data_IF_427393166251
#
_entry.id   IF_427393166251
#
_cell.length_a   1.000
_cell.length_b   1.000
_cell.length_c   1.000
_cell.angle_alpha   90.00
_cell.angle_beta   90.00
_cell.angle_gamma   90.00
#
_symmetry.space_group_name_H-M   'P 1'
#
loop_
_entity.id
_entity.type
_entity.pdbx_description
1 polymer ?
#
# COMPACT_ATOMS: atom_id res chain seq x y z
N UNK A 1 58.50 -2.37 36.35
CA UNK A 1 58.25 -2.22 38.07
C UNK A 1 56.84 -1.50 38.37
N UNK A 2 55.77 -1.98 37.91
CA UNK A 2 54.89 -2.31 39.41
C UNK A 2 53.29 -3.14 38.43
N UNK A 3 53.18 -4.36 39.31
CA UNK A 3 52.09 -5.15 38.57
C UNK A 3 50.70 -4.63 39.06
N UNK A 4 49.84 -5.31 39.25
CA UNK A 4 48.42 -5.96 39.67
C UNK A 4 47.56 -4.36 39.69
N UNK A 5 46.16 -4.78 39.32
CA UNK A 5 44.73 -5.98 39.93
C UNK A 5 44.24 -6.38 38.41
N UNK A 6 43.86 -7.43 38.17
CA UNK A 6 42.42 -8.02 38.45
C UNK A 6 41.56 -7.52 38.94
N UNK A 7 40.27 -7.47 38.14
CA UNK A 7 39.68 -8.44 37.75
C UNK A 7 38.06 -8.15 38.78
N UNK A 8 37.07 -7.60 38.16
CA UNK A 8 35.89 -7.87 38.75
C UNK A 8 34.92 -7.41 37.23
N UNK A 9 34.11 -8.85 37.14
CA UNK A 9 32.77 -8.41 36.55
C UNK A 9 32.45 -9.99 35.99
N UNK A 10 31.57 -11.02 36.90
CA UNK A 10 31.18 -12.44 36.95
C UNK A 10 29.97 -12.32 37.22
N UNK A 11 29.24 -12.92 36.26
CA UNK A 11 27.86 -13.42 36.03
C UNK A 11 26.63 -12.40 36.94
N UNK A 12 25.57 -12.47 35.87
CA UNK A 12 23.87 -13.39 35.93
C UNK A 12 23.49 -13.23 36.94
N UNK A 13 21.74 -12.89 36.61
CA UNK A 13 20.79 -13.01 37.45
C UNK A 13 19.79 -12.64 36.35
N UNK A 14 18.64 -12.87 35.19
CA UNK A 14 17.71 -12.54 34.61
C UNK A 14 16.49 -12.45 35.83
N UNK A 15 16.16 -11.99 36.38
CA UNK A 15 15.11 -11.99 37.77
C UNK A 15 13.68 -11.56 37.32
N UNK A 16 12.41 -11.84 37.28
CA UNK A 16 11.02 -11.63 36.83
C UNK A 16 10.46 -10.59 36.18
N UNK A 17 9.93 -10.57 35.10
CA UNK A 17 8.96 -9.67 35.38
C UNK A 17 7.48 -10.48 34.34
N UNK A 18 7.55 -11.39 34.35
CA UNK A 18 6.46 -11.69 33.71
C UNK A 18 4.84 -12.75 34.24
N UNK A 19 3.90 -11.91 34.80
CA UNK A 19 2.45 -12.11 35.27
C UNK A 19 1.65 -10.98 35.69
N UNK A 20 1.13 -11.00 34.15
CA UNK A 20 -0.39 -9.94 34.05
C UNK A 20 -1.09 -10.11 33.02
N UNK A 21 -1.09 -11.90 33.12
CA UNK A 21 -2.26 -11.89 32.31
C UNK A 21 -3.80 -12.44 33.06
N UNK A 22 -4.30 -11.43 33.08
CA UNK A 22 -6.68 -12.36 33.55
C UNK A 22 -6.62 -10.80 33.29
N UNK A 23 -7.31 -10.83 32.58
CA UNK A 23 -8.49 -10.60 32.41
C UNK A 23 -9.15 -10.93 31.05
N UNK A 24 -10.25 -11.64 31.62
CA UNK A 24 -11.27 -12.52 30.73
C UNK A 24 -12.44 -11.49 30.37
N UNK A 25 -12.81 -11.47 29.38
CA UNK A 25 -14.28 -11.26 28.62
C UNK A 25 -15.64 -11.18 29.75
N UNK A 26 -16.13 -9.90 29.43
CA UNK A 26 -17.66 -10.19 29.88
C UNK A 26 -18.20 -9.27 28.41
N UNK A 27 -18.45 -9.79 27.02
CA UNK A 27 -20.07 -9.85 27.13
C UNK A 27 -20.88 -8.91 26.72
N UNK A 28 -21.31 -8.74 25.27
CA UNK A 28 -21.94 -7.84 24.67
C UNK A 28 -23.17 -7.85 25.35
N UNK A 29 -24.20 -6.96 25.22
CA UNK A 29 -25.19 -7.27 25.60
C UNK A 29 -26.22 -5.96 24.65
N UNK A 30 -26.89 -6.90 23.40
CA UNK A 30 -27.72 -6.20 22.26
C UNK A 30 -28.79 -4.89 22.59
N UNK A 31 -28.49 -4.23 22.05
CA UNK A 31 -29.67 -3.19 22.05
C UNK A 31 -29.96 -1.74 20.53
N UNK A 32 -30.02 -2.08 19.71
CA UNK A 32 -30.38 -1.35 18.95
C UNK A 32 -31.87 -1.92 18.13
N UNK A 33 -32.65 -1.36 18.62
CA UNK A 33 -34.14 -1.61 18.25
C UNK A 33 -34.61 -0.87 17.23
N UNK A 34 -34.89 -1.03 15.68
CA UNK A 34 -34.97 -0.06 15.00
C UNK A 34 -37.13 0.31 15.38
N UNK A 35 -36.88 1.39 14.60
CA UNK A 35 -38.47 1.75 14.42
C UNK A 35 -38.84 3.18 14.77
N UNK A 36 -38.59 4.36 14.02
CA UNK A 36 -39.79 5.04 14.14
C UNK A 36 -39.92 5.59 12.39
N UNK A 37 -40.76 5.24 11.73
CA UNK A 37 -41.41 5.71 10.17
C UNK A 37 -41.68 7.36 10.75
N UNK A 38 -41.30 8.39 9.44
CA UNK A 38 -42.42 9.35 8.52
C UNK A 38 -41.53 9.58 7.47
N UNK A 39 -41.95 9.14 6.69
CA UNK A 39 -42.88 10.12 5.74
C UNK A 39 -42.42 11.07 5.26
N UNK A 40 -42.46 10.79 3.60
CA UNK A 40 -41.40 11.23 2.71
C UNK A 40 -42.44 11.06 1.56
N UNK A 41 -43.35 11.80 1.05
CA UNK A 41 -44.70 12.11 -0.01
C UNK A 41 -44.26 12.32 -1.14
N UNK A 42 -42.96 12.17 -2.08
CA UNK A 42 -43.29 12.50 -3.60
C UNK A 42 -43.86 12.19 -4.90
N UNK A 43 -45.39 12.57 -4.53
CA UNK A 43 -46.19 11.71 -5.95
C UNK A 43 -45.27 12.53 -7.05
N UNK A 44 -44.95 11.63 -8.49
CA UNK A 44 -44.66 12.20 -9.54
C UNK A 44 -44.92 10.75 -10.27
N UNK A 45 -46.43 10.81 -10.61
CA UNK A 45 -46.73 9.89 -11.60
C UNK A 45 -46.09 10.17 -13.17
N UNK A 46 -45.54 9.23 -13.52
CA UNK A 46 -45.58 9.01 -15.45
C UNK A 46 -45.89 7.37 -15.73
N UNK A 47 -46.16 6.78 -16.10
CA UNK A 47 -46.31 5.44 -16.47
C UNK A 47 -45.33 5.47 -18.08
N UNK A 48 -44.63 4.33 -17.90
CA UNK A 48 -44.00 3.15 -19.17
C UNK A 48 -43.70 1.72 -18.70
N UNK A 49 -44.13 1.23 -18.86
CA UNK A 49 -44.32 -0.21 -18.59
C UNK A 49 -42.74 -0.67 -19.40
N UNK A 50 -41.86 -1.55 -19.46
CA UNK A 50 -41.56 -3.03 -19.63
C UNK A 50 -40.06 -3.67 -18.56
N UNK A 51 -40.89 -4.96 -18.38
CA UNK A 51 -39.67 -6.12 -17.15
C UNK A 51 -38.20 -6.29 -18.66
N UNK A 52 -37.47 -6.85 -17.18
CA UNK A 52 -36.66 -7.57 -17.19
C UNK A 52 -35.31 -7.10 -17.30
N UNK A 53 -34.47 -7.67 -16.25
CA UNK A 53 -32.74 -8.38 -16.43
C UNK A 53 -31.63 -7.35 -15.89
N UNK A 54 -31.29 -7.55 -14.99
CA UNK A 54 -29.71 -7.53 -14.99
C UNK A 54 -28.58 -6.56 -15.16
N UNK A 55 -27.40 -6.18 -14.37
CA UNK A 55 -26.26 -5.91 -14.82
C UNK A 55 -26.37 -4.39 -14.75
N UNK A 56 -24.99 -3.62 -14.49
CA UNK A 56 -24.38 -2.21 -14.64
C UNK A 56 -24.92 -1.54 -13.63
N UNK A 57 -24.54 -1.23 -12.24
CA UNK A 57 -24.02 -0.06 -11.84
C UNK A 57 -22.48 0.35 -12.16
N UNK A 58 -22.62 0.99 -13.63
CA UNK A 58 -21.45 2.04 -13.93
C UNK A 58 -20.92 2.74 -12.98
N UNK A 59 -19.56 2.97 -12.07
CA UNK A 59 -19.25 3.56 -11.34
C UNK A 59 -18.87 4.71 -11.98
N UNK A 60 -19.20 5.86 -12.41
CA UNK A 60 -19.06 6.63 -13.60
C UNK A 60 -17.88 7.63 -12.77
N UNK A 61 -16.57 7.11 -13.17
CA UNK A 61 -15.24 7.61 -13.15
C UNK A 61 -15.44 9.08 -13.79
N UNK A 62 -15.22 10.08 -12.62
CA UNK A 62 -14.94 11.25 -13.84
C UNK A 62 -14.48 12.67 -12.61
N UNK A 63 -13.07 12.41 -12.68
CA UNK A 63 -12.30 13.76 -12.32
C UNK A 63 -10.78 13.81 -12.70
N UNK A 64 -10.55 13.85 -13.95
CA UNK A 64 -9.30 14.34 -14.85
C UNK A 64 -8.71 15.15 -13.94
N UNK A 65 -8.31 15.27 -12.74
CA UNK A 65 -7.37 16.31 -12.09
C UNK A 65 -6.13 15.64 -12.22
N UNK A 66 -5.24 16.73 -13.21
CA UNK A 66 -4.19 16.18 -13.51
C UNK A 66 -3.18 17.07 -12.64
N UNK A 67 -3.74 17.47 -10.96
CA UNK A 67 -2.89 18.14 -10.37
C UNK A 67 -2.23 17.27 -9.46
N UNK A 68 -1.11 17.55 -8.50
CA UNK A 68 0.00 16.53 -7.58
C UNK A 68 -1.30 15.96 -6.34
N UNK A 69 -1.11 14.74 -6.40
CA UNK A 69 -2.56 14.03 -5.71
C UNK A 69 -2.09 14.35 -4.16
N UNK A 70 -2.94 15.30 -3.29
CA UNK A 70 -2.60 15.61 -2.60
C UNK A 70 -2.99 14.73 -1.78
N UNK A 71 -2.42 14.10 -0.47
CA UNK A 71 -2.92 12.86 0.70
C UNK A 71 -3.53 13.89 1.59
N UNK A 72 -4.78 13.11 2.16
CA UNK A 72 -5.86 12.90 3.07
C UNK A 72 -5.44 11.93 3.73
N UNK A 73 -4.95 11.89 4.97
CA UNK A 73 -4.20 10.57 5.48
C UNK A 73 -5.70 9.73 5.99
N UNK A 74 -6.90 9.81 6.03
CA UNK A 74 -8.19 9.62 6.62
C UNK A 74 -8.22 8.59 5.33
N UNK A 75 -8.62 9.25 3.95
CA UNK A 75 -9.00 8.77 2.47
C UNK A 75 -8.39 7.95 1.85
N UNK A 76 -9.18 6.85 1.81
CA UNK A 76 -8.21 6.06 0.56
C UNK A 76 -8.30 6.59 -0.87
N UNK A 77 -7.38 6.75 -1.66
CA UNK A 77 -7.09 7.94 -3.21
C UNK A 77 -8.45 6.93 -3.51
N UNK A 78 -8.87 7.86 -4.81
CA UNK A 78 -9.59 7.35 -5.81
C UNK A 78 -9.29 5.88 -6.26
N UNK A 79 -9.88 5.27 -7.32
CA UNK A 79 -8.91 3.96 -8.40
C UNK A 79 -8.39 4.51 -9.22
N UNK A 80 -8.70 5.73 -9.90
CA UNK A 80 -7.94 6.65 -10.69
C UNK A 80 -6.47 7.11 -9.96
N UNK A 81 -6.47 7.60 -8.75
CA UNK A 81 -5.30 8.46 -8.02
C UNK A 81 -4.86 7.24 -7.79
N UNK A 82 -5.21 6.18 -7.24
CA UNK A 82 -4.22 4.97 -6.53
C UNK A 82 -3.25 4.47 -8.35
N UNK A 83 -3.95 4.62 -9.48
CA UNK A 83 -3.62 4.06 -10.50
C UNK A 83 -1.90 4.54 -11.40
N UNK A 84 -2.87 6.52 -11.21
CA UNK A 84 -1.34 7.39 -10.99
C UNK A 84 -0.10 7.13 -10.26
N UNK A 85 -0.72 6.76 -9.08
CA UNK A 85 0.29 6.65 -7.80
C UNK A 85 1.17 5.39 -8.39
N UNK A 86 0.39 4.34 -8.71
CA UNK A 86 1.20 2.73 -8.94
C UNK A 86 2.07 2.95 -10.09
N UNK A 87 1.08 3.47 -11.10
CA UNK A 87 2.33 3.55 -12.55
C UNK A 87 3.49 4.60 -12.21
N UNK A 88 3.52 5.86 -11.79
CA UNK A 88 4.46 6.21 -11.33
C UNK A 88 5.47 5.46 -10.90
N UNK A 89 4.98 5.17 -9.63
CA UNK A 89 6.25 4.40 -9.31
C UNK A 89 6.88 3.54 -9.27
N UNK A 90 6.32 2.65 -10.35
CA UNK A 90 6.54 1.86 -11.57
C UNK A 90 7.21 2.06 -12.53
N UNK A 91 7.49 2.81 -13.00
CA UNK A 91 8.10 3.20 -14.01
C UNK A 91 9.17 4.33 -13.38
N UNK A 92 9.20 4.89 -12.32
CA UNK A 92 10.64 5.45 -11.56
C UNK A 92 11.30 4.29 -11.44
N UNK A 93 10.88 3.52 -10.59
CA UNK A 93 11.55 2.16 -10.80
C UNK A 93 11.85 1.06 -11.79
N UNK A 94 11.02 1.21 -12.76
CA UNK A 94 11.92 0.88 -14.23
C UNK A 94 13.19 1.42 -14.66
N UNK A 95 12.77 2.90 -15.05
CA UNK A 95 14.07 3.69 -14.99
C UNK A 95 15.55 3.19 -14.23
N UNK A 96 15.59 2.77 -12.93
CA UNK A 96 16.36 2.81 -11.71
C UNK A 96 16.91 1.07 -12.40
N UNK A 97 15.85 0.45 -12.90
CA UNK A 97 16.78 -0.86 -13.08
C UNK A 97 17.21 -0.83 -14.41
N UNK A 98 16.40 -0.48 -15.73
CA UNK A 98 17.22 -0.35 -16.92
C UNK A 98 18.63 0.74 -16.18
N UNK A 99 18.61 1.82 -15.52
CA UNK A 99 19.77 2.32 -15.41
C UNK A 99 21.08 1.88 -15.00
N UNK A 100 20.59 0.85 -14.09
CA UNK A 100 20.91 -0.07 -12.77
C UNK A 100 21.75 1.40 -11.82
N UNK A 101 20.78 2.32 -11.51
CA UNK A 101 21.32 3.71 -9.79
C UNK A 101 19.65 3.71 -9.91
N UNK A 102 19.73 3.40 -8.36
CA UNK A 102 18.68 3.58 -7.50
C UNK A 102 18.61 5.02 -6.78
N UNK A 103 19.63 5.70 -7.14
CA UNK A 103 19.88 6.87 -6.74
C UNK A 103 18.40 8.25 -6.50
N UNK A 104 17.97 8.00 -7.85
CA UNK A 104 16.82 9.21 -7.97
C UNK A 104 15.59 8.59 -7.44
N UNK A 105 15.41 7.04 -7.68
CA UNK A 105 14.31 6.45 -6.72
C UNK A 105 14.22 6.87 -5.49
N UNK A 106 15.79 6.11 -5.12
CA UNK A 106 15.57 6.36 -3.23
C UNK A 106 15.42 8.09 -3.00
N UNK A 107 15.67 8.65 -3.80
CA UNK A 107 15.26 10.43 -2.75
C UNK A 107 13.48 10.35 -3.58
N UNK A 108 12.68 9.87 -3.86
CA UNK A 108 11.11 9.66 -4.14
C UNK A 108 10.72 9.33 -2.95
N UNK A 109 11.35 8.18 -2.00
CA UNK A 109 10.70 7.55 -1.42
C UNK A 109 10.80 8.18 0.19
N UNK A 110 9.71 7.75 1.38
CA UNK A 110 9.22 8.39 2.49
C UNK A 110 10.93 8.49 3.06
N UNK A 111 10.70 9.70 4.00
CA UNK A 111 12.26 10.13 4.96
C UNK A 111 12.34 8.77 5.89
N UNK A 112 11.00 8.43 6.44
CA UNK A 112 11.79 7.46 7.13
C UNK A 112 12.21 5.55 6.70
N UNK A 113 11.95 5.67 5.41
CA UNK A 113 12.62 4.42 4.53
C UNK A 113 13.99 4.93 4.08
N UNK A 114 14.23 6.26 3.52
CA UNK A 114 15.72 6.74 2.65
C UNK A 114 16.20 6.50 4.04
N UNK A 115 15.88 7.26 5.28
CA UNK A 115 17.15 7.68 6.45
C UNK A 115 17.07 5.20 7.07
N UNK A 116 16.78 4.97 6.36
CA UNK A 116 17.17 3.65 6.75
C UNK A 116 17.68 2.36 5.86
N UNK A 117 18.36 3.23 4.60
CA UNK A 117 18.04 2.15 3.41
C UNK A 117 19.27 3.04 2.48
N UNK A 118 19.88 2.71 2.16
CA UNK A 118 20.64 2.90 0.42
C UNK A 118 20.73 2.51 -0.87
N UNK A 119 20.72 3.35 -2.06
CA UNK A 119 20.81 3.01 -3.22
C UNK A 119 21.27 1.54 -3.20
N UNK A 120 21.86 1.23 -2.89
CA UNK A 120 23.05 -0.15 -3.60
C UNK A 120 22.06 -1.88 -2.44
N UNK A 121 21.15 -0.86 -1.24
CA UNK A 121 20.44 -2.08 -1.11
C UNK A 121 19.13 -2.89 -1.58
N UNK A 122 18.40 -1.54 -2.39
CA UNK A 122 17.45 -1.94 -3.89
C UNK A 122 18.02 -2.71 -4.84
N UNK A 123 19.90 -2.14 -5.17
CA UNK A 123 20.74 -3.25 -6.40
C UNK A 123 20.82 -4.29 -6.07
N UNK A 124 20.76 -4.44 -4.43
CA UNK A 124 20.81 -6.29 -4.22
C UNK A 124 19.28 -6.78 -4.41
N UNK A 125 18.39 -5.97 -3.97
CA UNK A 125 16.84 -6.66 -3.60
C UNK A 125 16.47 -6.77 -4.80
N UNK A 126 16.67 -5.86 -6.15
CA UNK A 126 16.35 -6.05 -7.82
C UNK A 126 17.77 -6.72 -8.11
N UNK A 127 18.35 -7.43 -7.88
CA UNK A 127 19.57 -7.62 -8.89
C UNK A 127 19.09 -8.91 -9.97
N UNK A 128 17.82 -9.60 -9.41
CA UNK A 128 17.59 -10.56 -10.63
C UNK A 128 16.22 -9.86 -11.65
N UNK A 129 16.54 -8.85 -11.31
CA UNK A 129 15.95 -7.78 -12.52
C UNK A 129 16.96 -6.81 -12.98
N UNK A 130 17.83 -6.58 -12.62
CA UNK A 130 19.07 -5.86 -13.12
C UNK A 130 19.81 -7.09 -14.27
N UNK A 131 20.24 -7.93 -13.60
CA UNK A 131 20.76 -9.23 -14.08
C UNK A 131 20.40 -9.44 -15.72
N UNK A 132 18.78 -9.72 -15.66
CA UNK A 132 17.86 -10.26 -16.79
C UNK A 132 17.82 -9.20 -17.83
N UNK A 133 17.98 -7.97 -17.39
CA UNK A 133 17.33 -6.85 -17.96
C UNK A 133 15.68 -6.85 -17.95
N UNK A 134 15.26 -6.84 -17.27
CA UNK A 134 13.68 -6.68 -17.12
C UNK A 134 12.95 -5.50 -17.19
N UNK A 135 12.21 -5.17 -18.00
CA UNK A 135 11.55 -4.35 -18.89
C UNK A 135 10.22 -3.80 -18.38
N UNK A 136 9.73 -2.97 -17.62
CA UNK A 136 8.25 -3.35 -17.55
C UNK A 136 7.64 -2.13 -18.17
N UNK A 137 8.15 -1.19 -18.62
CA UNK A 137 7.74 -0.35 -19.44
C UNK A 137 6.18 -0.50 -20.10
N UNK A 138 5.89 -1.05 -20.73
CA UNK A 138 4.61 -1.88 -21.06
C UNK A 138 3.60 -1.66 -20.21
N UNK A 139 3.55 -1.47 -18.77
CA UNK A 139 2.60 -0.78 -18.29
C UNK A 139 2.07 0.14 -18.30
N UNK A 140 2.69 1.20 -19.10
CA UNK A 140 2.37 2.64 -19.58
C UNK A 140 0.95 2.52 -20.14
N UNK A 141 0.99 1.12 -21.06
CA UNK A 141 -0.49 1.07 -22.49
C UNK A 141 -1.32 0.70 -21.38
N UNK A 142 -1.50 0.37 -20.41
CA UNK A 142 -1.95 -0.75 -19.30
C UNK A 142 -2.46 -0.50 -18.14
N UNK A 143 -3.87 -0.86 -17.78
CA UNK A 143 -4.28 -0.23 -16.47
C UNK A 143 -4.34 -1.52 -15.08
N UNK A 144 -3.54 -1.30 -13.80
CA UNK A 144 -3.83 -2.67 -13.48
C UNK A 144 -4.56 -3.18 -12.58
N UNK A 145 -4.82 -4.30 -12.51
CA UNK A 145 -6.00 -5.05 -11.70
C UNK A 145 -5.82 -4.82 -10.58
N UNK A 146 -6.41 -4.14 -9.51
CA UNK A 146 -6.21 -4.00 -8.15
C UNK A 146 -6.75 -5.30 -7.41
N UNK A 147 -5.98 -5.99 -6.64
CA UNK A 147 -6.79 -7.20 -5.92
C UNK A 147 -5.84 -7.23 -4.58
N UNK A 148 -6.15 -6.89 -3.52
CA UNK A 148 -7.45 -6.37 -2.77
C UNK A 148 -7.53 -5.25 -3.63
N UNK A 149 -8.71 -4.46 -3.73
CA UNK A 149 -9.06 -2.74 -4.08
C UNK A 149 -8.11 -2.08 -3.16
N UNK A 150 -7.89 -0.89 -3.41
CA UNK A 150 -7.22 -0.32 -2.52
C UNK A 150 -7.34 -0.16 -0.92
N UNK A 151 -6.79 0.22 0.14
CA UNK A 151 -7.07 0.33 1.60
C UNK A 151 -6.14 0.87 2.25
N UNK A 152 -6.62 1.47 3.49
CA UNK A 152 -5.14 1.75 4.34
C UNK A 152 -5.71 0.98 5.71
N UNK A 153 -4.72 0.23 6.23
CA UNK A 153 -4.78 -0.38 7.61
C UNK A 153 -3.73 0.41 8.73
N UNK A 154 -3.25 0.23 9.72
CA UNK A 154 -2.58 0.66 10.77
C UNK A 154 -1.43 -0.64 11.01
N UNK A 155 -0.13 -0.18 10.11
CA UNK A 155 0.70 -1.29 10.68
C UNK A 155 1.82 -0.11 11.37
N UNK A 156 2.40 -0.93 12.62
CA UNK A 156 3.55 -0.18 13.35
C UNK A 156 2.50 1.18 13.95
N UNK A 157 1.41 1.63 14.35
CA UNK A 157 1.24 2.72 14.91
C UNK A 157 1.03 4.10 13.59
N UNK A 158 1.19 3.50 12.33
CA UNK A 158 1.06 4.41 11.25
C UNK A 158 -0.07 4.00 10.35
N UNK A 159 -0.78 4.55 9.76
CA UNK A 159 -1.24 4.17 8.73
C UNK A 159 -0.81 3.82 7.51
N UNK A 160 -1.08 2.99 6.71
CA UNK A 160 -0.50 3.02 5.54
C UNK A 160 -1.06 2.51 4.21
N UNK A 161 -1.29 2.99 3.58
CA UNK A 161 -2.01 3.26 2.05
C UNK A 161 -1.35 1.35 1.57
N UNK A 162 -1.91 0.31 1.09
CA UNK A 162 -1.50 -0.71 0.84
C UNK A 162 -2.41 -0.87 -0.92
N UNK A 163 -1.71 -0.69 -1.63
CA UNK A 163 -1.48 -0.86 -3.30
C UNK A 163 -0.76 -2.24 -3.69
N UNK A 164 -2.20 -3.08 -4.20
CA UNK A 164 -1.63 -4.45 -4.52
C UNK A 164 -1.82 -4.58 -5.73
N UNK A 165 -1.71 -5.74 -6.69
CA UNK A 165 -2.12 -5.68 -7.99
C UNK A 165 -1.64 -6.40 -9.02
N UNK A 166 -1.57 -6.56 -10.58
CA UNK A 166 -1.53 -7.09 -11.34
C UNK A 166 -1.39 -6.31 -12.67
N UNK A 167 0.19 -5.79 -13.67
CA UNK A 167 -0.68 -5.42 -14.83
C UNK A 167 -0.53 -6.75 -15.87
N UNK A 168 -1.73 -6.91 -16.62
CA UNK A 168 -1.24 -8.21 -17.78
C UNK A 168 -1.11 -7.65 -18.30
N UNK A 169 0.57 -7.53 -18.48
CA UNK A 169 1.31 -6.82 -19.73
C UNK A 169 1.46 -8.83 -20.09
N UNK A 170 2.22 -8.57 -21.67
CA UNK A 170 2.98 -10.22 -22.17
C UNK A 170 4.67 -9.50 -22.34
N UNK A 171 5.15 -10.81 -22.42
CA UNK A 171 4.82 -12.06 -22.46
C UNK A 171 4.52 -12.84 -20.59
N UNK A 172 4.77 -11.82 -19.58
CA UNK A 172 4.83 -12.02 -18.48
C UNK A 172 4.16 -10.67 -17.53
N UNK A 173 2.90 -11.29 -16.79
CA UNK A 173 2.20 -10.05 -15.82
C UNK A 173 3.58 -9.54 -15.08
N UNK A 174 2.90 -8.60 -14.55
CA UNK A 174 3.87 -7.27 -13.50
C UNK A 174 3.02 -7.56 -12.73
N UNK A 175 3.36 -8.22 -11.61
CA UNK A 175 2.55 -8.51 -10.25
C UNK A 175 3.16 -6.99 -9.29
N UNK A 176 2.49 -7.04 -8.18
CA UNK A 176 3.12 -5.63 -7.24
C UNK A 176 2.67 -5.58 -5.71
N UNK A 177 3.14 -4.90 -5.17
CA UNK A 177 3.19 -4.64 -3.75
C UNK A 177 3.47 -3.59 -3.55
N UNK A 178 2.69 -2.20 -3.20
CA UNK A 178 3.19 -1.17 -2.48
C UNK A 178 2.69 -0.99 -1.46
N UNK A 179 3.52 -0.50 -0.28
CA UNK A 179 2.92 0.33 0.80
C UNK A 179 3.38 1.82 0.89
N UNK A 180 2.74 2.48 1.28
CA UNK A 180 2.81 3.91 0.86
C UNK A 180 2.26 4.58 2.23
N UNK A 181 3.04 5.53 2.89
CA UNK A 181 2.61 6.88 4.57
C UNK A 181 2.64 7.87 3.97
N UNK A 182 1.94 8.92 4.51
CA UNK A 182 1.87 10.21 4.24
C UNK A 182 3.35 11.09 4.74
N UNK A 183 3.66 11.55 4.13
CA UNK A 183 5.09 12.25 4.28
C UNK A 183 5.14 13.62 3.52
N UNK A 184 5.18 14.75 4.81
CA UNK A 184 4.60 16.51 3.96
C UNK A 184 3.60 16.03 2.69
N UNK A 185 2.57 15.82 3.76
CA UNK A 185 0.86 15.40 2.70
C UNK A 185 0.90 15.20 1.00
N UNK A 186 1.76 14.06 0.83
CA UNK A 186 2.20 13.02 -0.28
C UNK A 186 2.34 12.21 0.17
N UNK A 187 1.88 11.20 -0.50
CA UNK A 187 1.93 9.50 -0.37
C UNK A 187 3.42 9.00 -0.74
N UNK A 188 4.13 8.88 0.10
CA UNK A 188 5.51 8.05 -0.18
C UNK A 188 5.72 6.82 0.18
N UNK A 189 6.36 6.41 -1.17
CA UNK A 189 6.57 5.16 -0.71
C UNK A 189 7.31 4.55 0.52
N UNK A 190 6.92 3.03 1.10
CA UNK A 190 7.70 2.71 2.14
C UNK A 190 7.95 1.03 2.17
N UNK A 191 7.40 1.03 0.82
CA UNK A 191 8.13 -0.75 0.39
C UNK A 191 7.32 -0.82 -0.65
N UNK A 192 8.40 -1.86 -1.69
CA UNK A 192 8.03 -2.21 -2.95
C UNK A 192 8.53 -3.66 -3.23
N UNK A 193 7.69 -4.07 -3.74
CA UNK A 193 7.41 -5.76 -4.18
C UNK A 193 7.38 -5.82 -5.94
N UNK A 194 8.20 -6.35 -6.62
CA UNK A 194 7.78 -6.39 -7.81
C UNK A 194 8.08 -7.79 -8.35
N UNK A 195 7.25 -8.38 -9.15
CA UNK A 195 7.47 -9.60 -10.15
C UNK A 195 7.10 -9.67 -11.09
N UNK A 196 7.81 -10.54 -12.36
CA UNK A 196 7.43 -10.85 -13.36
C UNK A 196 7.17 -12.39 -13.81
N UNK A 197 6.51 -13.49 -12.74
CA UNK A 197 6.71 -14.60 -12.83
C UNK A 197 4.73 -14.49 -13.13
N UNK A 198 4.73 -15.80 -13.39
CA UNK A 198 3.25 -16.43 -13.94
C UNK A 198 2.65 -16.86 -12.45
N UNK A 199 1.73 -16.89 -12.06
CA UNK A 199 1.07 -17.03 -11.00
C UNK A 199 0.69 -18.76 -10.94
N UNK A 200 1.69 -19.79 -10.81
CA UNK A 200 1.07 -21.54 -10.10
C UNK A 200 -0.44 -21.43 -10.13
#
# INVERSE_FOLDING_TARGET
MIKNLRGIFEAKSNLINGLLALFVISMIVLGCTCNEKDGFNWKGDDDTTTSSNSSEKDEKDGDEDDGPVKADEDEVPSTSQARKIVKKTLMDFNEAVQDKDFSDFHKKIADTWRNSSKPADFEKGFKKFIDRGVDISRIEDEDPDFSPKPYIDKKYGKKVLFLKGEYDTKPLPVNFNLEYIVDDDEWKLVFIGVDTRKKD
#
